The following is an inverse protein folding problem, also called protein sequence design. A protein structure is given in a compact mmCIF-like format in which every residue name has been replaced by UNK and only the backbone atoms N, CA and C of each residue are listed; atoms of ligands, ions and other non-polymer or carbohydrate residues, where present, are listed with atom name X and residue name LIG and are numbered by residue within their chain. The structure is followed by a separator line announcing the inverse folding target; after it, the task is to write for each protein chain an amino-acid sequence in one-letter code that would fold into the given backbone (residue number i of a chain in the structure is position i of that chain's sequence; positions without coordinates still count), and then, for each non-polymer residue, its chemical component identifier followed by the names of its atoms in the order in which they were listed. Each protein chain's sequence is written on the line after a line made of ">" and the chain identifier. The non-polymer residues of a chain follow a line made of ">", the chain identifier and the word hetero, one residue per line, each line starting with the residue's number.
data_IF_033988353894
#
_entry.id   IF_033988353894
#
_cell.length_a   1.000
_cell.length_b   1.000
_cell.length_c   1.000
_cell.angle_alpha   90.00
_cell.angle_beta   90.00
_cell.angle_gamma   90.00
#
_symmetry.space_group_name_H-M   'P 1'
#
loop_
_entity.id
_entity.type
_entity.pdbx_description
1 polymer ?
#
# COMPACT_ATOMS: atom_id res chain seq x y z
N UNK A 1 5.56 17.55 15.95
CA UNK A 1 5.40 15.86 15.38
C UNK A 1 4.42 15.83 13.87
N UNK A 2 4.94 16.47 12.64
CA UNK A 2 3.91 16.01 11.81
C UNK A 2 3.39 14.85 11.93
N UNK A 3 1.52 14.50 12.27
CA UNK A 3 1.21 13.31 11.99
C UNK A 3 1.15 13.01 10.81
N UNK A 4 1.94 12.13 10.14
CA UNK A 4 2.24 11.50 9.24
C UNK A 4 1.13 10.09 9.03
N UNK A 5 -0.17 10.44 8.53
CA UNK A 5 -1.36 9.72 8.83
C UNK A 5 -1.03 7.96 7.91
N UNK A 6 -0.08 8.65 6.76
CA UNK A 6 -0.32 7.42 6.03
C UNK A 6 0.31 6.22 6.55
N UNK A 7 0.83 5.93 7.63
CA UNK A 7 1.95 4.58 8.14
C UNK A 7 0.43 4.50 8.78
N UNK A 8 0.10 4.57 9.91
CA UNK A 8 -1.40 4.65 10.82
C UNK A 8 -2.47 4.15 9.87
N UNK A 9 -2.55 4.50 8.49
CA UNK A 9 -3.43 3.69 7.12
C UNK A 9 -3.14 3.10 6.44
N UNK A 10 -1.94 2.70 6.64
CA UNK A 10 -1.17 1.25 6.02
C UNK A 10 -1.52 -0.13 7.02
N UNK A 11 -1.27 0.40 7.93
CA UNK A 11 -1.04 -0.57 9.60
C UNK A 11 -2.29 -1.22 9.50
N UNK A 12 -3.89 -0.40 8.93
CA UNK A 12 -5.03 -1.30 8.93
C UNK A 12 -5.19 -1.74 7.86
N UNK A 13 -4.71 -0.77 6.57
CA UNK A 13 -5.22 -1.52 5.26
C UNK A 13 -4.68 -3.03 4.91
N UNK A 14 -3.16 -2.88 4.81
CA UNK A 14 -2.80 -4.05 4.31
C UNK A 14 -3.15 -5.42 5.35
N UNK A 15 -3.37 -5.60 6.61
CA UNK A 15 -3.72 -6.70 6.96
C UNK A 15 -5.03 -7.47 6.24
N UNK A 16 -5.71 -6.12 6.20
CA UNK A 16 -7.38 -6.26 5.26
C UNK A 16 -7.36 -7.45 4.05
N UNK A 17 -6.09 -6.61 3.58
CA UNK A 17 -5.59 -7.14 2.26
C UNK A 17 -4.93 -8.28 1.90
N UNK A 18 -3.81 -8.74 3.20
CA UNK A 18 -3.29 -10.47 3.86
C UNK A 18 -4.60 -11.45 3.80
N UNK A 19 -5.50 -10.58 4.88
CA UNK A 19 -6.72 -11.43 5.11
C UNK A 19 -7.46 -12.23 4.06
N UNK A 20 -7.64 -11.13 3.02
CA UNK A 20 -8.60 -11.45 1.77
C UNK A 20 -7.12 -12.50 0.81
N UNK A 21 -6.47 -12.00 0.28
CA UNK A 21 -5.50 -12.79 -0.38
C UNK A 21 -5.84 -14.52 0.36
N UNK A 22 -5.23 -14.84 1.67
CA UNK A 22 -5.21 -15.65 2.40
C UNK A 22 -6.42 -16.48 2.07
N UNK A 23 -7.72 -15.51 2.06
CA UNK A 23 -9.22 -16.22 1.93
C UNK A 23 -9.40 -16.70 0.89
N UNK A 24 -8.91 -15.83 -0.37
CA UNK A 24 -8.71 -16.54 -1.98
C UNK A 24 -8.27 -17.31 -2.36
N UNK A 25 -6.81 -17.89 -1.46
CA UNK A 25 -6.07 -18.78 -1.74
C UNK A 25 -5.35 -18.56 -3.45
N UNK A 26 -5.27 -17.65 -3.55
CA UNK A 26 -4.04 -17.00 -4.59
C UNK A 26 -3.50 -16.04 -4.13
N UNK A 27 -2.33 -15.41 -4.90
CA UNK A 27 -1.44 -14.49 -4.88
C UNK A 27 -1.66 -13.69 -5.86
N UNK A 28 -2.20 -12.21 -5.79
CA UNK A 28 -2.59 -11.42 -7.29
C UNK A 28 -1.24 -10.94 -7.57
N UNK A 29 -1.42 -10.75 -8.98
CA UNK A 29 0.46 -10.16 -9.51
C UNK A 29 -0.05 -8.80 -8.81
N UNK A 30 1.15 -8.08 -9.00
CA UNK A 30 1.68 -6.85 -8.20
C UNK A 30 0.77 -5.67 -9.71
N UNK A 31 0.23 -4.83 -8.87
CA UNK A 31 -0.36 -4.01 -9.74
C UNK A 31 -0.06 -3.08 -11.08
N UNK A 32 0.24 -2.93 -12.27
CA UNK A 32 1.18 -2.55 -13.42
C UNK A 32 0.98 -1.09 -12.92
N UNK A 33 2.54 -0.11 -13.25
CA UNK A 33 2.70 1.00 -12.56
C UNK A 33 3.30 1.07 -11.50
N UNK A 34 3.35 0.56 -10.53
CA UNK A 34 3.90 0.73 -9.55
C UNK A 34 5.24 1.24 -9.03
N UNK A 35 6.15 0.96 -9.68
CA UNK A 35 7.34 2.07 -10.11
C UNK A 35 7.19 3.15 -10.25
N UNK A 36 5.96 4.08 -11.37
CA UNK A 36 6.16 5.13 -10.97
C UNK A 36 5.11 5.70 -9.79
N UNK A 37 4.53 4.70 -9.78
CA UNK A 37 3.53 5.56 -8.05
C UNK A 37 4.48 5.39 -7.10
N UNK A 38 5.15 4.59 -6.75
CA UNK A 38 6.01 4.99 -5.47
C UNK A 38 7.60 6.24 -6.17
N UNK A 39 7.43 6.34 -7.14
CA UNK A 39 8.87 7.31 -7.64
C UNK A 39 8.30 8.88 -7.58
N UNK A 40 6.91 8.64 -8.05
CA UNK A 40 6.38 10.16 -9.02
C UNK A 40 5.12 10.70 -7.82
N UNK A 41 4.18 10.05 -7.58
CA UNK A 41 3.26 10.55 -6.66
C UNK A 41 3.06 10.74 -5.05
N UNK A 42 4.38 10.65 -4.54
CA UNK A 42 4.37 10.77 -3.07
C UNK A 42 3.64 11.85 -2.41
N UNK A 43 3.61 12.89 -2.83
CA UNK A 43 2.88 14.48 -3.40
C UNK A 43 1.57 14.43 -3.20
N UNK A 44 1.13 13.62 -4.69
CA UNK A 44 -0.55 13.12 -4.24
C UNK A 44 -0.84 12.51 -3.54
N UNK A 45 -0.30 11.61 -3.29
CA UNK A 45 -0.58 10.43 -1.58
C UNK A 45 -0.62 11.36 -0.83
N UNK A 46 0.34 12.54 -0.22
CA UNK A 46 0.42 12.97 1.22
C UNK A 46 -1.17 14.32 0.68
N UNK A 47 -0.75 15.00 -0.04
CA UNK A 47 -1.08 16.06 -0.23
C UNK A 47 -2.41 16.13 -0.63
N UNK A 48 -2.77 14.97 -1.48
CA UNK A 48 -4.22 15.13 -2.35
C UNK A 48 -4.34 16.27 -2.84
N UNK A 49 -3.51 16.56 -4.58
CA UNK A 49 -3.39 17.75 -5.48
C UNK A 49 -4.81 17.94 -5.60
N UNK A 50 -5.60 19.40 -5.76
CA UNK A 50 -6.46 19.66 -5.66
C UNK A 50 -7.00 19.70 -7.43
N UNK A 51 -5.83 19.41 -8.04
CA UNK A 51 -5.88 19.48 -9.89
C UNK A 51 -6.04 18.02 -10.16
N UNK A 52 -6.37 16.82 -9.33
CA UNK A 52 -6.25 15.79 -9.43
C UNK A 52 -7.43 15.32 -9.82
N UNK A 53 -7.96 14.43 -10.17
CA UNK A 53 -9.23 13.70 -10.54
C UNK A 53 -10.29 13.28 -8.70
N UNK A 54 -11.31 13.64 -8.35
CA UNK A 54 -11.39 13.55 -7.32
C UNK A 54 -11.69 11.93 -6.93
N UNK A 55 -10.81 11.00 -5.86
CA UNK A 55 -10.37 9.64 -5.50
C UNK A 55 -8.82 9.19 -5.64
N UNK A 56 -8.58 10.02 -7.14
CA UNK A 56 -6.82 9.66 -7.37
C UNK A 56 -6.01 9.24 -5.91
N UNK A 57 -6.35 10.20 -4.99
CA UNK A 57 -5.40 9.99 -3.75
C UNK A 57 -5.22 8.60 -3.26
N UNK A 58 -7.56 8.17 -3.36
CA UNK A 58 -7.44 6.98 -2.71
C UNK A 58 -7.05 5.92 -3.15
N UNK A 59 -7.62 5.68 -4.81
CA UNK A 59 -7.18 5.02 -5.39
C UNK A 59 -5.52 4.96 -5.50
N UNK A 60 -4.60 5.78 -5.35
CA UNK A 60 -2.97 5.34 -5.02
C UNK A 60 -3.26 4.69 -3.88
N UNK A 61 -3.72 5.21 -2.93
CA UNK A 61 -3.01 4.52 -1.24
C UNK A 61 -3.82 2.94 -1.66
N UNK A 62 -4.84 2.71 -2.55
CA UNK A 62 -5.13 1.29 -1.95
C UNK A 62 -4.86 0.53 -2.98
N UNK A 63 -4.02 0.77 -4.07
CA UNK A 63 -2.93 0.27 -4.86
C UNK A 63 -1.70 0.03 -3.69
N UNK A 64 -0.99 1.25 -3.16
CA UNK A 64 -0.09 0.53 -2.67
C UNK A 64 -0.03 -0.45 -1.41
N UNK A 65 -1.42 0.07 -0.61
CA UNK A 65 -1.50 -1.10 0.58
C UNK A 65 -1.87 -2.34 -0.28
N UNK A 66 -2.17 -2.67 -1.12
CA UNK A 66 -2.53 -4.24 -1.56
C UNK A 66 -1.01 -4.41 -2.29
N UNK A 67 -0.35 -3.49 -2.98
CA UNK A 67 1.29 -4.27 -3.21
C UNK A 67 2.13 -4.16 -1.92
N UNK A 68 2.50 -3.11 -1.12
CA UNK A 68 2.52 -4.24 0.65
C UNK A 68 2.21 -5.69 0.75
N UNK A 69 0.70 -5.63 1.00
CA UNK A 69 0.37 -7.04 0.97
C UNK A 69 0.46 -8.18 0.24
N UNK A 70 0.83 -7.98 -0.93
CA UNK A 70 1.23 -8.60 -2.12
C UNK A 70 2.79 -9.62 -1.84
N UNK A 71 3.69 -8.09 -1.57
CA UNK A 71 5.11 -8.44 -1.38
C UNK A 71 4.96 -8.75 0.10
N UNK A 72 4.32 -8.77 1.22
CA UNK A 72 4.82 -9.46 2.48
C UNK A 72 4.79 -10.95 2.44
N UNK A 73 4.26 -10.97 1.13
CA UNK A 73 4.48 -12.80 1.14
C UNK A 73 5.34 -13.21 0.61
N UNK A 74 6.94 -12.78 0.21
CA UNK A 74 7.59 -12.91 -0.01
C UNK A 74 8.81 -13.31 1.30
N UNK A 75 9.61 -14.28 0.96
CA UNK A 75 10.33 -15.14 2.65
C UNK A 75 11.16 -14.18 2.94
N UNK A 76 10.85 -13.91 4.73
CA UNK A 76 11.31 -12.84 5.66
C UNK A 76 10.44 -11.50 5.23
N UNK A 77 9.42 -11.57 4.50
CA UNK A 77 8.72 -9.77 4.25
C UNK A 77 9.56 -9.02 3.78
N UNK A 78 9.18 -7.58 4.07
CA UNK A 78 9.72 -7.00 2.88
C UNK A 78 10.08 -5.25 4.65
N UNK A 79 10.47 -4.45 4.04
CA UNK A 79 10.93 -3.09 4.76
C UNK A 79 10.20 -1.94 3.78
N UNK A 80 9.55 -1.42 4.61
CA UNK A 80 8.95 0.09 3.60
C UNK A 80 8.29 1.06 4.61
N UNK A 81 8.56 2.08 4.42
CA UNK A 81 8.52 3.17 5.17
C UNK A 81 8.48 3.28 6.69
N UNK A 82 9.81 2.43 6.84
CA UNK A 82 10.65 2.50 8.25
C UNK A 82 9.00 0.61 9.22
N UNK A 83 8.64 0.33 8.29
CA UNK A 83 8.05 -0.52 8.93
C UNK A 83 7.89 -2.21 8.30
N UNK A 84 8.11 -2.85 8.86
CA UNK A 84 7.88 -4.40 8.79
C UNK A 84 7.06 -5.17 8.47
N UNK A 85 6.73 -5.42 7.06
CA UNK A 85 5.59 -6.01 6.81
C UNK A 85 5.67 -7.50 6.45
N UNK A 86 5.28 -8.65 7.50
CA UNK A 86 5.32 -9.75 6.70
C UNK A 86 3.70 -10.51 6.87
N UNK A 87 3.27 -11.37 5.90
CA UNK A 87 2.26 -12.06 5.91
C UNK A 87 1.35 -13.07 7.28
N UNK A 88 2.33 -12.72 8.15
CA UNK A 88 1.56 -13.10 9.53
C UNK A 88 0.06 -12.66 9.65
N UNK A 89 -0.50 -13.10 10.17
CA UNK A 89 -1.89 -12.90 10.90
C UNK A 89 -2.19 -14.23 11.59
#
# INVERSE_FOLDING_TARGET
>A
MENHVLIPSLECAVPLHVLQIKKLGYLPPIPDGMEELIGSHGDTLLFADKREKKGAAAEIFNKLALTIAIMSFAPGGIRVFGNHWQNKL
#
